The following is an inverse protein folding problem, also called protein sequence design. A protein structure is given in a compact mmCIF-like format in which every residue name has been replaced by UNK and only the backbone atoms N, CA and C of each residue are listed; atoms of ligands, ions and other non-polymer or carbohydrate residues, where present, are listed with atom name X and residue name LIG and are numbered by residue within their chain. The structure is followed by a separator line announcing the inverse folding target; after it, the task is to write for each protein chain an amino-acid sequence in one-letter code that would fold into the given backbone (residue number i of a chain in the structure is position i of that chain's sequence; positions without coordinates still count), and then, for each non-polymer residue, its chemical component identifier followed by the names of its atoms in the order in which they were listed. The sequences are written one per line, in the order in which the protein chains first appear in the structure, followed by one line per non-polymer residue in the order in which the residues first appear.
data_IF_936828403393
#
_entry.id   IF_936828403393
#
_cell.length_a   1.000
_cell.length_b   1.000
_cell.length_c   1.000
_cell.angle_alpha   90.00
_cell.angle_beta   90.00
_cell.angle_gamma   90.00
#
_symmetry.space_group_name_H-M   'P 1'
#
loop_
_entity.id
_entity.type
_entity.pdbx_description
1 polymer ?
#
# COMPACT_ATOMS: atom_id res chain seq x y z
N UNK A 1 -6.65 -71.80 28.06
CA UNK A 1 -8.27 -71.15 27.94
C UNK A 1 -8.65 -70.23 27.74
N UNK A 2 -9.30 -70.22 26.59
CA UNK A 2 -10.02 -68.84 25.66
C UNK A 2 -10.65 -68.28 26.77
N UNK A 3 -11.06 -67.25 26.50
CA UNK A 3 -11.79 -65.93 27.22
C UNK A 3 -12.30 -65.21 25.97
N UNK A 4 -13.64 -64.98 25.88
CA UNK A 4 -14.55 -64.37 24.63
C UNK A 4 -14.70 -63.08 24.56
N UNK A 5 -14.99 -62.36 23.61
CA UNK A 5 -15.00 -61.15 23.51
C UNK A 5 -16.53 -60.47 24.22
N UNK A 6 -16.82 -59.54 24.50
CA UNK A 6 -18.17 -58.67 24.64
C UNK A 6 -17.68 -57.50 24.68
N UNK A 7 -18.07 -56.76 23.24
CA UNK A 7 -18.61 -55.32 22.71
C UNK A 7 -20.36 -55.27 23.15
N UNK A 8 -20.11 -54.23 23.03
CA UNK A 8 -21.92 -53.52 23.28
C UNK A 8 -22.45 -52.63 24.30
N UNK A 9 -22.92 -51.74 24.44
CA UNK A 9 -23.18 -50.04 23.47
C UNK A 9 -23.78 -49.06 24.55
N UNK A 10 -23.60 -48.22 24.02
CA UNK A 10 -24.11 -46.64 24.30
C UNK A 10 -25.52 -46.73 25.26
N UNK A 11 -25.75 -45.89 26.64
CA UNK A 11 -26.85 -45.06 26.53
C UNK A 11 -26.50 -43.81 27.96
N UNK A 12 -26.07 -42.89 27.49
CA UNK A 12 -27.41 -41.36 27.43
C UNK A 12 -27.94 -41.37 28.71
N UNK A 13 -27.53 -39.95 29.62
CA UNK A 13 -28.41 -38.87 30.30
C UNK A 13 -27.92 -38.14 30.32
N UNK A 14 -28.54 -36.68 29.76
CA UNK A 14 -29.42 -35.52 30.19
C UNK A 14 -28.10 -34.84 31.30
N UNK A 15 -28.34 -33.38 30.90
CA UNK A 15 -27.93 -32.84 31.74
C UNK A 15 -27.45 -31.04 31.05
N UNK A 16 -27.80 -30.64 29.82
CA UNK A 16 -28.15 -29.03 29.54
C UNK A 16 -29.05 -28.45 30.06
N UNK A 17 -28.69 -27.57 30.77
CA UNK A 17 -28.68 -26.34 30.38
C UNK A 17 -28.07 -25.24 31.42
N UNK A 18 -27.17 -25.09 31.26
CA UNK A 18 -26.47 -23.38 31.38
C UNK A 18 -25.62 -22.85 30.33
N UNK A 19 -26.16 -22.52 28.93
CA UNK A 19 -26.17 -21.64 28.60
C UNK A 19 -26.61 -20.08 28.74
N UNK A 20 -26.32 -19.38 29.78
CA UNK A 20 -26.46 -17.97 29.72
C UNK A 20 -25.88 -16.98 30.75
N UNK A 21 -23.99 -17.77 30.96
CA UNK A 21 -23.12 -16.55 31.48
C UNK A 21 -21.94 -16.61 31.67
N UNK A 22 -21.32 -16.44 30.61
CA UNK A 22 -20.37 -15.54 30.68
C UNK A 22 -19.94 -15.40 29.09
N UNK A 23 -20.89 -14.29 28.53
CA UNK A 23 -20.41 -13.58 27.21
C UNK A 23 -19.95 -12.06 27.15
N UNK A 24 -19.33 -11.96 28.10
CA UNK A 24 -19.01 -10.61 28.81
C UNK A 24 -17.28 -10.12 28.69
N UNK A 25 -16.70 -10.67 27.86
CA UNK A 25 -14.54 -10.49 27.80
C UNK A 25 -14.56 -10.09 26.53
N UNK A 26 -15.41 -10.24 25.61
CA UNK A 26 -14.86 -9.83 24.41
C UNK A 26 -14.99 -7.89 23.66
N UNK A 27 -14.69 -7.34 24.81
CA UNK A 27 -15.13 -5.84 24.69
C UNK A 27 -13.57 -4.74 25.23
N UNK A 28 -12.45 -5.05 24.87
CA UNK A 28 -11.49 -4.17 24.58
C UNK A 28 -10.06 -3.99 23.42
N UNK A 29 -11.14 -4.50 22.08
CA UNK A 29 -10.54 -4.58 21.07
C UNK A 29 -10.78 -2.70 20.69
N UNK A 30 -8.83 -2.13 21.20
CA UNK A 30 -9.68 -0.67 20.96
C UNK A 30 -8.77 -0.52 19.24
N UNK A 31 -9.22 0.05 18.63
CA UNK A 31 -9.19 0.07 17.33
C UNK A 31 -8.24 1.71 17.55
N UNK A 32 -7.02 1.38 16.78
CA UNK A 32 -6.21 2.74 16.92
C UNK A 32 -6.97 3.11 15.73
N UNK A 33 -7.70 4.18 15.46
CA UNK A 33 -8.27 5.22 14.26
C UNK A 33 -7.20 6.13 13.74
N UNK A 34 -6.23 4.93 12.85
CA UNK A 34 -5.54 5.92 11.66
C UNK A 34 -6.50 6.82 11.18
N UNK A 35 -6.22 7.94 11.18
CA UNK A 35 -7.12 9.08 10.14
C UNK A 35 -6.34 8.60 8.81
N UNK A 36 -7.41 7.98 8.30
CA UNK A 36 -7.45 7.45 7.05
C UNK A 36 -7.11 8.92 6.13
N UNK A 37 -6.26 8.55 5.28
CA UNK A 37 -6.09 10.04 4.43
C UNK A 37 -7.22 10.29 3.73
N UNK A 38 -8.13 9.59 3.32
CA UNK A 38 -9.46 9.62 3.00
C UNK A 38 -10.31 10.86 3.80
N UNK A 39 -10.14 10.90 4.72
CA UNK A 39 -11.20 11.37 5.85
C UNK A 39 -10.63 12.69 5.93
N UNK A 40 -8.98 13.26 5.50
CA UNK A 40 -8.30 14.52 5.28
C UNK A 40 -9.04 15.30 4.09
N UNK A 41 -8.84 14.38 3.21
CA UNK A 41 -9.54 15.06 2.07
C UNK A 41 -10.90 15.31 1.97
N UNK A 42 -11.58 14.81 2.80
CA UNK A 42 -13.46 14.85 2.94
C UNK A 42 -13.08 16.20 3.37
N UNK A 43 -12.77 16.64 5.19
CA UNK A 43 -12.52 17.59 5.31
C UNK A 43 -12.37 18.64 4.85
N UNK A 44 -11.34 18.64 3.82
CA UNK A 44 -10.47 19.86 3.03
C UNK A 44 -11.64 20.37 2.01
N UNK A 45 -12.26 19.52 1.10
CA UNK A 45 -13.41 19.59 0.59
C UNK A 45 -14.50 20.67 1.01
N UNK A 46 -14.89 20.03 2.73
CA UNK A 46 -16.17 20.46 3.34
C UNK A 46 -15.47 21.93 3.97
N UNK A 47 -14.34 22.04 4.35
CA UNK A 47 -13.77 23.10 4.66
C UNK A 47 -14.12 24.55 3.80
N UNK A 48 -13.71 24.19 2.49
CA UNK A 48 -13.87 25.22 1.03
C UNK A 48 -15.50 25.26 0.37
N UNK A 49 -16.47 24.61 1.02
CA UNK A 49 -17.45 24.64 0.22
C UNK A 49 -18.40 25.38 1.54
N UNK A 50 -17.55 25.74 2.59
CA UNK A 50 -18.06 26.70 3.90
C UNK A 50 -17.82 28.18 4.06
N UNK A 51 -16.14 28.48 2.61
CA UNK A 51 -15.75 29.69 2.38
C UNK A 51 -17.03 30.33 1.46
N UNK A 52 -17.83 29.18 0.03
CA UNK A 52 -18.31 29.94 -0.53
C UNK A 52 -19.55 30.75 -0.55
N UNK A 53 -19.85 30.79 0.83
CA UNK A 53 -21.24 31.62 1.28
C UNK A 53 -20.69 33.19 1.59
N UNK A 54 -20.46 33.89 0.46
CA UNK A 54 -20.05 35.53 0.55
C UNK A 54 -20.74 36.14 -0.52
N UNK A 55 -21.70 36.56 -1.18
CA UNK A 55 -22.18 36.68 -2.03
C UNK A 55 -21.34 37.70 -2.90
N UNK A 56 -21.68 37.44 -4.55
CA UNK A 56 -20.74 37.55 -5.31
C UNK A 56 -20.07 39.21 -6.35
N UNK A 57 -18.99 39.51 -5.89
CA UNK A 57 -18.63 40.93 -7.41
C UNK A 57 -17.25 40.53 -8.27
N UNK A 58 -17.85 40.19 -9.25
CA UNK A 58 -16.74 40.43 -10.34
C UNK A 58 -16.30 39.40 -10.97
N UNK A 59 -16.64 38.93 -12.27
CA UNK A 59 -15.81 38.60 -13.23
C UNK A 59 -14.47 39.15 -13.42
N UNK A 60 -13.44 38.78 -13.28
CA UNK A 60 -12.41 38.85 -13.78
C UNK A 60 -11.81 38.68 -14.95
N UNK A 61 -12.44 40.14 -16.05
CA UNK A 61 -11.77 39.84 -17.48
C UNK A 61 -10.18 40.27 -17.26
N UNK A 62 -9.38 39.94 -18.74
CA UNK A 62 -7.93 40.04 -18.72
C UNK A 62 -8.06 41.57 -19.24
N UNK A 63 -7.83 42.18 -17.79
CA UNK A 63 -7.78 43.74 -18.08
C UNK A 63 -7.05 44.47 -16.85
N UNK A 64 -6.10 43.58 -16.43
CA UNK A 64 -5.07 44.02 -15.14
C UNK A 64 -4.14 43.57 -15.54
N UNK A 65 -3.16 43.83 -16.52
CA UNK A 65 -2.08 43.61 -17.04
C UNK A 65 -1.27 45.44 -17.06
N UNK A 66 -0.02 45.63 -16.20
CA UNK A 66 0.24 46.64 -16.36
C UNK A 66 1.30 47.49 -17.86
N UNK A 67 1.14 48.29 -18.21
CA UNK A 67 1.23 48.61 -19.33
C UNK A 67 2.69 48.55 -19.65
N UNK A 68 3.11 48.01 -20.72
CA UNK A 68 4.70 48.44 -21.50
C UNK A 68 4.92 49.65 -21.38
N UNK A 69 6.36 50.00 -21.31
CA UNK A 69 6.87 51.31 -22.27
C UNK A 69 7.76 50.46 -23.64
N UNK A 70 6.93 51.12 -24.69
CA UNK A 70 7.60 50.60 -25.86
C UNK A 70 8.85 50.12 -26.25
N UNK A 71 9.60 49.39 -26.95
CA UNK A 71 10.52 49.81 -28.18
C UNK A 71 10.06 48.89 -28.91
N UNK A 72 9.85 49.22 -30.30
CA UNK A 72 9.75 49.65 -32.07
C UNK A 72 10.07 48.36 -32.71
N UNK A 73 9.07 47.72 -33.36
CA UNK A 73 8.83 47.03 -34.37
C UNK A 73 9.89 47.17 -35.40
N UNK A 74 10.34 46.89 -36.63
CA UNK A 74 9.81 45.30 -37.34
C UNK A 74 10.76 44.41 -38.11
N UNK A 75 11.11 43.10 -37.93
CA UNK A 75 10.79 42.41 -39.53
C UNK A 75 11.11 41.21 -39.32
N UNK A 76 9.59 40.49 -39.74
CA UNK A 76 9.50 39.09 -40.74
C UNK A 76 10.39 37.93 -40.89
N UNK A 77 9.59 37.49 -41.49
CA UNK A 77 9.84 35.57 -42.24
C UNK A 77 9.75 34.39 -41.13
N UNK A 78 8.72 33.83 -41.06
CA UNK A 78 8.77 32.17 -41.70
C UNK A 78 9.82 31.45 -41.49
N UNK A 79 9.48 30.52 -40.75
CA UNK A 79 9.40 28.89 -41.00
C UNK A 79 8.93 27.71 -39.69
N UNK A 80 7.77 27.07 -40.48
CA UNK A 80 7.60 25.71 -39.55
C UNK A 80 8.41 24.98 -39.39
N UNK A 81 8.33 23.85 -37.90
CA UNK A 81 8.58 23.06 -37.42
C UNK A 81 7.76 22.75 -36.35
N UNK A 82 6.84 22.43 -36.61
CA UNK A 82 6.58 20.68 -36.01
C UNK A 82 7.60 20.26 -34.95
N UNK A 83 6.65 20.19 -34.05
CA UNK A 83 6.60 18.80 -32.93
C UNK A 83 5.41 19.30 -32.05
N UNK A 84 4.16 19.34 -32.39
CA UNK A 84 2.99 18.90 -31.62
C UNK A 84 3.21 17.20 -30.72
N UNK A 85 4.19 17.54 -29.93
CA UNK A 85 3.58 16.39 -28.85
C UNK A 85 2.28 17.18 -28.11
N UNK A 86 1.50 17.14 -28.48
CA UNK A 86 0.53 17.76 -27.46
C UNK A 86 0.49 15.94 -26.54
N UNK A 87 0.53 16.36 -25.10
CA UNK A 87 -0.57 15.65 -24.39
C UNK A 87 -1.70 14.94 -24.73
N UNK A 88 -1.78 13.90 -25.40
CA UNK A 88 -2.89 12.83 -25.73
C UNK A 88 -3.18 13.25 -23.82
N UNK A 89 -3.51 13.62 -23.57
CA UNK A 89 -4.76 13.21 -22.34
C UNK A 89 -5.94 12.86 -23.03
N UNK A 90 -5.51 11.10 -23.35
CA UNK A 90 -6.59 10.78 -23.56
C UNK A 90 -7.56 10.57 -21.88
N UNK A 91 -8.34 11.21 -21.89
CA UNK A 91 -9.25 10.78 -20.51
C UNK A 91 -10.17 10.03 -21.30
N UNK A 92 -9.65 8.57 -21.12
CA UNK A 92 -10.91 7.67 -21.97
C UNK A 92 -11.38 7.64 -20.39
N UNK A 93 -12.78 8.25 -20.54
CA UNK A 93 -13.67 7.41 -19.86
C UNK A 93 -13.79 5.51 -20.09
N UNK A 94 -14.44 4.95 -19.08
CA UNK A 94 -15.01 3.57 -19.32
C UNK A 94 -14.17 2.72 -18.75
N UNK A 95 -14.01 2.85 -17.15
CA UNK A 95 -13.70 1.57 -15.84
C UNK A 95 -12.06 1.05 -16.57
N UNK A 96 -11.24 1.58 -17.48
CA UNK A 96 -10.00 0.92 -17.54
C UNK A 96 -8.73 2.29 -16.58
N UNK A 97 -8.20 1.31 -16.14
CA UNK A 97 -7.02 2.26 -15.48
C UNK A 97 -5.97 2.87 -16.58
N UNK A 98 -5.18 4.14 -16.56
CA UNK A 98 -4.57 4.92 -17.35
C UNK A 98 -3.51 4.06 -17.35
N UNK A 99 -2.47 4.60 -18.24
CA UNK A 99 -1.18 4.16 -18.56
C UNK A 99 -0.46 5.00 -16.94
N UNK A 100 -0.62 5.77 -16.52
CA UNK A 100 0.05 7.21 -15.27
C UNK A 100 -0.38 5.63 -14.49
N UNK A 101 -1.30 5.56 -14.17
CA UNK A 101 -2.01 5.06 -12.69
C UNK A 101 -1.51 3.24 -12.82
N UNK A 102 -1.16 2.78 -14.10
CA UNK A 102 -0.68 1.40 -13.64
C UNK A 102 0.70 1.84 -13.91
N UNK A 103 1.46 3.20 -13.94
CA UNK A 103 3.11 3.05 -13.54
C UNK A 103 2.96 3.81 -12.38
N UNK A 104 2.19 4.55 -11.83
CA UNK A 104 1.96 4.73 -10.47
C UNK A 104 2.31 3.77 -9.37
N UNK A 105 0.97 2.31 -9.61
CA UNK A 105 0.86 1.36 -9.22
C UNK A 105 1.86 0.34 -8.97
N UNK A 106 2.87 0.16 -10.65
CA UNK A 106 3.57 -0.86 -10.42
C UNK A 106 5.09 -0.01 -9.68
N UNK A 107 5.24 0.94 -9.71
CA UNK A 107 6.35 1.88 -9.01
C UNK A 107 5.74 1.84 -7.32
N UNK A 108 4.84 1.84 -7.03
CA UNK A 108 4.74 1.67 -5.50
C UNK A 108 4.63 0.47 -5.23
N UNK A 109 4.31 -0.65 -6.06
CA UNK A 109 4.50 -2.10 -5.24
C UNK A 109 6.08 -2.41 -5.39
N UNK A 110 6.65 -2.07 -6.31
CA UNK A 110 8.48 -2.17 -6.78
C UNK A 110 8.79 -1.50 -5.50
N UNK A 111 8.87 -0.38 -5.25
CA UNK A 111 9.09 0.47 -3.70
C UNK A 111 8.75 -0.76 -2.09
N UNK A 112 7.83 -0.86 -2.10
CA UNK A 112 7.31 -2.05 -1.23
C UNK A 112 7.70 -3.37 -0.79
N UNK A 113 8.50 -4.08 -2.12
CA UNK A 113 9.01 -4.95 -2.41
C UNK A 113 10.42 -4.79 -2.10
N UNK A 114 10.89 -3.81 -2.82
CA UNK A 114 12.60 -3.06 -2.52
C UNK A 114 12.60 -2.72 -0.72
N UNK A 115 11.54 -2.11 -0.03
CA UNK A 115 11.57 -1.74 1.16
C UNK A 115 11.41 -3.40 2.50
N UNK A 116 10.32 -3.90 1.37
CA UNK A 116 9.83 -5.74 2.49
C UNK A 116 11.98 -6.26 2.10
N UNK A 117 12.41 -6.15 1.69
CA UNK A 117 13.89 -6.52 1.18
C UNK A 117 14.63 -6.38 2.18
N UNK A 118 15.03 -4.44 2.03
CA UNK A 118 15.88 -4.07 2.91
C UNK A 118 15.45 -4.70 4.62
N UNK A 119 14.05 -4.70 4.92
CA UNK A 119 13.74 -5.12 6.33
C UNK A 119 14.03 -6.40 6.56
N UNK A 120 14.13 -7.01 5.66
CA UNK A 120 14.69 -8.55 5.94
C UNK A 120 16.14 -8.54 6.17
N UNK A 121 16.87 -7.90 4.87
CA UNK A 121 18.48 -8.05 4.95
C UNK A 121 19.02 -7.10 6.28
N UNK A 122 17.82 -6.42 7.33
CA UNK A 122 18.62 -5.57 8.50
C UNK A 122 18.48 -6.77 9.21
N UNK A 123 17.05 -7.53 9.71
CA UNK A 123 16.71 -8.09 10.31
C UNK A 123 17.94 -9.34 10.36
N UNK A 124 18.22 -9.72 9.27
CA UNK A 124 19.24 -11.04 9.46
C UNK A 124 20.49 -10.40 9.37
N UNK A 125 20.77 -9.40 9.23
CA UNK A 125 22.49 -8.73 9.71
C UNK A 125 22.58 -8.55 11.29
N UNK A 126 21.49 -8.41 11.78
CA UNK A 126 21.22 -7.88 13.59
C UNK A 126 21.28 -9.58 14.17
N UNK A 127 21.47 -10.46 13.16
CA UNK A 127 21.24 -12.03 13.92
C UNK A 127 23.16 -11.73 13.68
N UNK A 128 23.40 -11.84 14.86
CA UNK A 128 24.85 -12.50 15.48
C UNK A 128 24.53 -13.52 16.36
N UNK A 129 25.50 -14.58 16.29
CA UNK A 129 25.64 -15.78 17.55
C UNK A 129 27.35 -15.90 18.29
N UNK A 130 26.91 -15.57 19.41
CA UNK A 130 28.28 -16.03 19.86
C UNK A 130 28.71 -17.45 20.87
N UNK A 131 30.06 -17.25 20.91
CA UNK A 131 30.04 -18.18 22.46
C UNK A 131 29.42 -17.97 23.62
N UNK A 132 28.40 -19.34 24.17
CA UNK A 132 27.51 -18.91 25.09
C UNK A 132 28.54 -18.81 26.43
N UNK A 133 29.92 -19.07 26.67
CA UNK A 133 30.47 -19.26 27.91
C UNK A 133 31.37 -18.01 28.02
N UNK A 134 31.99 -17.29 26.48
CA UNK A 134 32.65 -15.96 26.23
C UNK A 134 32.29 -15.00 27.44
N UNK A 135 30.88 -14.47 27.48
CA UNK A 135 31.01 -13.20 28.30
C UNK A 135 29.61 -13.57 29.02
N UNK A 136 29.58 -13.32 30.53
CA UNK A 136 28.71 -13.07 30.95
C UNK A 136 27.09 -12.87 30.35
N UNK A 137 25.92 -13.24 30.28
CA UNK A 137 24.59 -13.46 29.62
C UNK A 137 24.56 -13.93 28.24
N UNK A 138 25.98 -14.52 27.61
CA UNK A 138 26.19 -14.98 26.00
C UNK A 138 24.88 -16.09 25.95
N UNK A 139 24.51 -17.12 26.56
CA UNK A 139 23.93 -17.60 26.41
C UNK A 139 22.31 -17.08 26.30
N UNK A 140 21.51 -15.79 26.84
CA UNK A 140 20.54 -15.45 27.04
C UNK A 140 20.53 -14.79 25.30
N UNK A 141 21.55 -13.81 24.95
CA UNK A 141 21.65 -12.91 23.96
C UNK A 141 21.63 -14.46 22.91
N UNK A 142 21.95 -15.24 22.70
CA UNK A 142 21.96 -16.26 21.94
C UNK A 142 19.96 -16.31 21.59
N UNK A 143 19.82 -16.41 23.17
CA UNK A 143 18.27 -16.87 22.92
C UNK A 143 17.46 -15.72 22.13
N UNK A 144 17.78 -14.51 22.25
CA UNK A 144 17.40 -13.53 21.24
C UNK A 144 17.32 -13.55 19.85
N UNK A 145 18.81 -14.16 19.33
CA UNK A 145 19.48 -14.45 18.24
C UNK A 145 18.37 -15.06 17.92
N UNK A 146 17.82 -16.40 18.49
CA UNK A 146 16.77 -17.80 17.91
C UNK A 146 15.58 -16.48 17.64
N UNK A 147 15.04 -16.30 18.27
CA UNK A 147 13.93 -15.45 18.46
C UNK A 147 13.91 -14.36 17.14
N UNK A 148 15.01 -13.51 16.95
CA UNK A 148 15.27 -12.69 15.82
C UNK A 148 15.32 -13.38 14.49
N UNK A 149 16.11 -14.96 14.22
CA UNK A 149 16.23 -15.96 13.25
C UNK A 149 14.43 -16.39 12.99
N UNK A 150 13.92 -16.90 14.15
CA UNK A 150 12.55 -17.06 13.65
C UNK A 150 11.62 -16.20 13.11
N UNK A 151 11.77 -14.86 13.50
CA UNK A 151 10.50 -13.73 13.26
C UNK A 151 11.43 -13.69 11.54
N UNK A 152 12.78 -13.76 11.14
CA UNK A 152 12.75 -13.82 9.55
C UNK A 152 12.57 -14.83 8.97
N UNK A 153 12.40 -15.91 8.96
CA UNK A 153 11.74 -17.15 9.05
C UNK A 153 10.41 -16.65 8.35
N UNK A 154 9.55 -16.54 9.38
CA UNK A 154 8.10 -16.11 9.25
C UNK A 154 7.90 -15.08 8.00
N UNK A 155 8.59 -14.20 8.18
CA UNK A 155 8.43 -12.94 7.06
C UNK A 155 8.94 -13.09 5.62
N UNK A 156 9.68 -14.45 5.49
CA UNK A 156 10.90 -14.19 4.76
C UNK A 156 9.79 -14.43 3.58
N UNK A 157 8.68 -15.41 3.04
CA UNK A 157 7.82 -15.30 1.97
C UNK A 157 6.92 -14.32 1.32
N UNK A 158 7.39 -13.29 2.76
CA UNK A 158 6.22 -11.67 2.09
C UNK A 158 6.79 -11.21 0.81
N UNK A 159 8.28 -11.09 0.85
CA UNK A 159 8.62 -10.38 -0.37
C UNK A 159 8.38 -11.54 -1.42
N UNK A 160 8.54 -12.42 -1.36
CA UNK A 160 8.19 -13.12 -3.22
C UNK A 160 6.66 -12.94 -3.33
N UNK A 161 5.99 -13.29 -2.28
CA UNK A 161 4.25 -12.56 -2.89
C UNK A 161 4.47 -11.94 -3.42
N UNK A 162 4.57 -10.22 -3.09
CA UNK A 162 4.76 -8.89 -3.14
C UNK A 162 5.30 -8.83 -4.69
N UNK A 163 6.50 -10.06 -4.98
CA UNK A 163 7.19 -9.72 -6.42
C UNK A 163 6.26 -10.76 -7.38
N UNK A 164 5.68 -11.40 -7.06
CA UNK A 164 4.62 -12.32 -7.60
C UNK A 164 3.68 -11.55 -8.16
N UNK A 165 2.87 -10.43 -7.04
CA UNK A 165 2.09 -8.75 -7.32
C UNK A 165 2.29 -8.30 -8.49
N UNK A 166 3.55 -7.88 -8.28
CA UNK A 166 4.41 -7.41 -8.71
C UNK A 166 4.47 -7.83 -10.53
N UNK A 167 4.87 -8.89 -10.74
CA UNK A 167 4.61 -9.21 -11.95
C UNK A 167 3.03 -9.29 -12.64
N UNK A 168 2.23 -10.16 -11.54
CA UNK A 168 0.95 -9.96 -12.45
C UNK A 168 0.36 -8.55 -12.45
N UNK A 169 0.40 -7.67 -12.37
CA UNK A 169 0.33 -6.06 -12.59
C UNK A 169 0.71 -5.41 -13.68
N UNK A 170 2.58 -6.24 -14.14
CA UNK A 170 3.01 -5.78 -14.87
C UNK A 170 2.54 -6.79 -16.56
N UNK A 171 2.20 -8.09 -16.28
CA UNK A 171 1.29 -8.92 -17.30
C UNK A 171 0.70 -8.19 -17.49
N UNK A 172 -0.64 -7.75 -16.65
CA UNK A 172 -1.90 -7.00 -16.86
C UNK A 172 -1.75 -5.85 -17.64
N UNK A 173 -0.98 -5.39 -17.22
CA UNK A 173 -0.60 -3.31 -17.67
C UNK A 173 -0.01 -3.92 -19.31
N UNK A 174 0.82 -5.36 -19.49
CA UNK A 174 0.82 -6.06 -21.55
C UNK A 174 -0.41 -6.06 -21.80
N UNK A 175 -1.23 -7.15 -21.04
CA UNK A 175 -2.39 -7.46 -21.25
C UNK A 175 -3.15 -5.99 -21.81
N UNK A 176 -3.12 -5.01 -21.07
CA UNK A 176 -4.02 -3.49 -21.29
C UNK A 176 -3.31 -3.32 -22.69
N UNK A 177 -2.75 -3.46 -23.39
CA UNK A 177 -1.32 -2.39 -23.91
C UNK A 177 -0.42 -1.76 -24.18
N UNK A 178 -0.60 -1.21 -22.49
CA UNK A 178 0.30 -0.65 -22.11
C UNK A 178 1.94 -1.16 -22.31
N UNK A 179 2.68 -1.28 -23.10
CA UNK A 179 4.01 -2.11 -23.42
C UNK A 179 5.10 -1.52 -22.37
N UNK A 180 6.19 -1.97 -22.67
CA UNK A 180 7.44 -1.86 -22.12
C UNK A 180 7.88 -0.21 -21.10
N UNK A 181 7.17 0.56 -21.20
CA UNK A 181 7.14 1.83 -21.56
C UNK A 181 6.88 2.42 -20.04
N UNK A 182 5.55 1.16 -19.32
CA UNK A 182 5.42 1.41 -17.85
C UNK A 182 6.19 1.07 -17.18
N UNK A 183 6.28 -0.39 -16.99
CA UNK A 183 7.33 -0.83 -16.21
C UNK A 183 9.20 -0.84 -16.47
N UNK A 184 9.46 -0.12 -17.41
CA UNK A 184 11.05 -0.28 -17.58
C UNK A 184 11.23 1.38 -18.03
N UNK A 185 11.64 2.74 -16.85
CA UNK A 185 11.47 3.55 -16.93
C UNK A 185 13.09 4.01 -17.50
#
# INVERSE_FOLDING_TARGET
MFGTQRRVIYELAVGTPSMLLCLCVLAFSQPFFGQSLGDVARKERQKQQSRDTRPAKKVISDEDMPDHPASESPQSFSKDHKSSDSALDLSSEDGKKSAQQWKAEIQAQKNLVASLQKALDRLNSSIDFVDANRYVGGAQYNQTQIQRQQRAQQVQAQPDEQKQKLEAMQEAARRAGFGNAVYDP
#
